data_IF_240638698924
#
_entry.id   IF_240638698924
#
_cell.length_a   1.000
_cell.length_b   1.000
_cell.length_c   1.000
_cell.angle_alpha   90.00
_cell.angle_beta   90.00
_cell.angle_gamma   90.00
#
_symmetry.space_group_name_H-M   'P 1'
#
loop_
_entity.id
_entity.type
_entity.pdbx_description
1 polymer ?
#
# COMPACT_ATOMS: atom_id res chain seq x y z
N UNK A 1 -12.02 -26.90 -0.17
CA UNK A 1 -10.92 -26.80 -0.21
C UNK A 1 -9.71 -25.53 -0.56
N UNK A 2 -8.78 -25.67 -0.28
CA UNK A 2 -7.98 -24.66 -0.10
C UNK A 2 -6.76 -25.14 -1.39
N UNK A 3 -6.68 -23.98 -2.37
CA UNK A 3 -5.73 -24.52 -3.26
C UNK A 3 -4.03 -23.41 -2.95
N UNK A 4 -3.61 -24.35 -2.49
CA UNK A 4 -1.97 -23.51 -1.89
C UNK A 4 -1.06 -23.49 -3.63
N UNK A 5 -0.60 -23.00 -3.72
CA UNK A 5 0.50 -22.37 -5.02
C UNK A 5 1.67 -21.83 -4.28
N UNK A 6 2.16 -22.16 -3.41
CA UNK A 6 3.80 -21.59 -2.45
C UNK A 6 4.26 -22.37 -3.22
N UNK A 7 4.33 -23.86 -3.72
CA UNK A 7 5.36 -24.52 -4.65
C UNK A 7 5.25 -24.25 -6.56
N UNK A 8 4.73 -23.50 -6.06
CA UNK A 8 4.24 -23.16 -7.82
C UNK A 8 5.55 -21.45 -8.11
N UNK A 9 6.47 -21.70 -7.94
CA UNK A 9 7.15 -20.42 -7.40
C UNK A 9 8.87 -20.34 -8.67
N UNK A 10 9.15 -19.33 -8.57
CA UNK A 10 10.41 -18.83 -9.44
C UNK A 10 10.11 -18.34 -10.50
N UNK A 11 11.50 -17.69 -10.98
CA UNK A 11 11.48 -16.57 -12.00
C UNK A 11 11.84 -17.35 -13.35
N UNK A 12 10.71 -16.68 -13.92
CA UNK A 12 10.42 -17.66 -15.40
C UNK A 12 11.56 -17.14 -16.73
N UNK A 13 11.55 -15.65 -16.38
CA UNK A 13 12.25 -14.55 -17.32
C UNK A 13 12.58 -13.21 -16.56
N UNK A 14 14.27 -12.85 -16.49
CA UNK A 14 14.27 -11.45 -16.27
C UNK A 14 15.08 -10.43 -17.55
N UNK A 15 14.47 -9.51 -17.75
CA UNK A 15 15.11 -8.71 -18.60
C UNK A 15 15.49 -7.10 -18.52
N UNK A 16 16.41 -7.35 -17.77
CA UNK A 16 16.71 -5.93 -17.24
C UNK A 16 16.91 -5.00 -18.33
N UNK A 17 17.27 -4.80 -19.48
CA UNK A 17 17.22 -4.16 -20.43
C UNK A 17 15.84 -3.22 -21.17
N UNK A 18 14.61 -4.35 -21.07
CA UNK A 18 13.49 -4.48 -20.85
C UNK A 18 12.69 -3.93 -20.17
N UNK A 19 13.18 -3.74 -18.88
CA UNK A 19 12.43 -3.58 -17.39
C UNK A 19 11.17 -4.04 -16.81
N UNK A 20 11.23 -5.38 -17.17
CA UNK A 20 10.42 -6.67 -16.77
C UNK A 20 10.99 -7.93 -15.93
N UNK A 21 9.89 -8.10 -15.21
CA UNK A 21 10.43 -9.74 -14.83
C UNK A 21 9.25 -10.60 -15.03
N UNK A 22 9.17 -11.80 -15.59
CA UNK A 22 7.98 -12.68 -15.57
C UNK A 22 8.55 -13.66 -14.48
N UNK A 23 7.80 -14.27 -13.61
CA UNK A 23 7.11 -15.06 -12.30
C UNK A 23 6.16 -16.07 -12.21
N UNK A 24 6.08 -17.03 -11.60
CA UNK A 24 4.53 -17.72 -11.31
C UNK A 24 4.55 -17.41 -10.47
N UNK A 25 3.36 -17.14 -9.84
CA UNK A 25 2.73 -16.47 -9.16
C UNK A 25 2.73 -16.77 -7.44
N UNK A 26 3.54 -18.23 -7.09
CA UNK A 26 3.64 -18.37 -5.35
C UNK A 26 5.40 -17.96 -5.29
N UNK A 27 6.00 -17.18 -6.53
CA UNK A 27 7.66 -16.65 -5.85
C UNK A 27 7.03 -15.57 -4.93
N UNK A 28 7.84 -15.85 -3.74
CA UNK A 28 8.19 -14.91 -3.06
C UNK A 28 9.01 -13.56 -3.29
N UNK A 29 7.75 -12.43 -2.54
CA UNK A 29 8.84 -11.06 -2.71
C UNK A 29 9.86 -10.71 -2.72
N UNK A 30 11.02 -11.06 -1.54
CA UNK A 30 11.70 -11.54 -1.05
C UNK A 30 13.20 -11.98 -2.38
N UNK A 31 12.38 -13.28 -2.68
CA UNK A 31 13.37 -13.27 -4.23
C UNK A 31 13.22 -12.61 -5.60
N UNK A 32 12.59 -11.86 -5.53
CA UNK A 32 11.99 -10.87 -6.69
C UNK A 32 12.87 -10.35 -6.50
N UNK A 33 12.84 -9.45 -5.17
CA UNK A 33 13.97 -8.72 -4.71
C UNK A 33 15.28 -8.27 -4.91
N UNK A 34 15.80 -9.84 -4.12
CA UNK A 34 17.33 -10.32 -4.40
C UNK A 34 17.35 -10.59 -6.31
N UNK A 35 17.01 -10.68 -6.85
CA UNK A 35 17.10 -10.66 -8.53
C UNK A 35 17.22 -9.43 -8.96
N UNK A 36 16.37 -8.47 -8.75
CA UNK A 36 16.02 -6.98 -9.22
C UNK A 36 17.60 -6.35 -8.30
N UNK A 37 17.86 -6.57 -7.09
CA UNK A 37 19.24 -5.62 -6.52
C UNK A 37 20.19 -6.15 -7.23
N UNK A 38 20.28 -7.30 -8.04
CA UNK A 38 21.77 -7.64 -9.12
C UNK A 38 22.15 -6.48 -10.04
N UNK A 39 20.91 -5.82 -10.61
CA UNK A 39 21.27 -4.77 -11.61
C UNK A 39 20.64 -3.61 -11.06
N UNK A 40 20.26 -3.12 -9.66
CA UNK A 40 20.21 -2.27 -9.23
C UNK A 40 18.07 -1.44 -9.96
N UNK A 41 17.43 -2.54 -9.87
CA UNK A 41 16.30 -2.52 -10.03
C UNK A 41 15.25 -2.75 -8.94
N UNK A 42 13.94 -2.27 -8.80
CA UNK A 42 13.20 -2.72 -8.21
C UNK A 42 11.50 -3.02 -8.33
N UNK A 43 10.64 -3.23 -8.07
CA UNK A 43 9.38 -2.80 -7.66
C UNK A 43 8.84 -1.77 -7.06
N UNK A 44 8.87 -1.03 -7.84
CA UNK A 44 8.48 1.00 -7.41
C UNK A 44 7.35 0.96 -6.44
N UNK A 45 6.49 0.37 -6.54
CA UNK A 45 5.04 0.59 -6.12
C UNK A 45 5.29 -0.25 -4.55
N UNK A 46 6.46 -0.58 -4.27
CA UNK A 46 6.65 -0.38 -2.89
C UNK A 46 5.86 -1.98 -2.18
N UNK A 47 5.64 -2.89 -3.00
CA UNK A 47 4.76 -3.97 -1.84
C UNK A 47 4.30 -4.20 -0.61
N UNK A 48 2.99 -3.70 0.48
CA UNK A 48 3.30 -3.98 1.35
C UNK A 48 3.67 -5.79 1.91
N UNK A 49 3.84 -5.43 3.17
CA UNK A 49 3.92 -7.16 3.71
C UNK A 49 3.41 -7.23 4.84
N UNK A 50 2.51 -7.30 4.92
CA UNK A 50 2.08 -7.79 5.97
C UNK A 50 2.03 -8.56 7.05
N UNK A 51 3.17 -9.63 6.55
CA UNK A 51 2.99 -10.97 7.10
C UNK A 51 3.94 -10.28 8.73
N UNK A 52 4.12 -9.23 8.88
CA UNK A 52 4.38 -9.29 10.44
C UNK A 52 3.01 -8.90 11.35
N UNK A 53 2.18 -8.21 10.92
CA UNK A 53 0.86 -8.51 11.22
C UNK A 53 0.29 -9.47 11.51
N UNK A 54 0.21 -10.48 11.21
CA UNK A 54 -0.71 -11.83 11.06
C UNK A 54 0.06 -13.05 11.68
N UNK A 55 1.68 -12.95 11.06
CA UNK A 55 2.57 -13.97 11.56
C UNK A 55 3.68 -13.33 12.71
N UNK A 56 3.65 -12.23 13.21
CA UNK A 56 4.96 -11.49 13.18
C UNK A 56 6.29 -11.63 12.56
N UNK A 57 6.12 -12.32 11.43
CA UNK A 57 7.37 -12.34 10.48
C UNK A 57 7.23 -11.59 9.45
N UNK A 58 8.19 -10.47 8.60
CA UNK A 58 8.69 -10.18 7.52
C UNK A 58 8.56 -11.49 6.18
N UNK A 59 8.90 -10.45 5.21
CA UNK A 59 9.13 -11.30 3.90
C UNK A 59 8.16 -13.01 3.65
N UNK A 60 7.06 -12.77 3.98
CA UNK A 60 6.14 -13.99 3.47
C UNK A 60 5.56 -13.94 2.33
N UNK A 61 5.19 -12.29 1.86
CA UNK A 61 4.53 -12.19 0.47
C UNK A 61 4.69 -12.73 -0.63
N UNK A 62 3.89 -13.11 -0.96
CA UNK A 62 4.43 -13.58 -3.12
C UNK A 62 3.34 -12.67 -3.94
N UNK A 63 4.25 -12.21 -4.91
CA UNK A 63 3.85 -11.73 -6.23
C UNK A 63 1.94 -12.22 -6.46
N UNK A 64 1.64 -12.92 -6.37
CA UNK A 64 0.34 -13.46 -6.90
C UNK A 64 -0.24 -12.78 -5.75
N UNK A 65 -0.28 -12.86 -4.26
CA UNK A 65 -1.02 -12.51 -3.63
C UNK A 65 -1.22 -10.54 -3.50
N UNK A 66 -0.18 -10.10 -3.45
CA UNK A 66 0.57 -8.74 -3.91
C UNK A 66 -0.73 -8.40 -5.50
N UNK A 67 -0.21 -8.78 -6.48
CA UNK A 67 -1.44 -8.75 -7.07
C UNK A 67 -2.89 -9.03 -7.09
N UNK A 68 -2.99 -9.95 -6.43
CA UNK A 68 -4.51 -10.11 -6.27
C UNK A 68 -5.11 -9.10 -4.76
N UNK A 69 -4.40 -8.41 -4.23
CA UNK A 69 -4.78 -7.25 -3.32
C UNK A 69 -4.46 -6.33 -3.68
N UNK A 70 -3.92 -6.00 -4.63
CA UNK A 70 -3.14 -4.41 -5.34
C UNK A 70 -3.11 -3.25 -4.54
N UNK A 71 -2.39 -4.08 -2.87
CA UNK A 71 -1.93 -2.75 -2.05
C UNK A 71 -0.52 -2.59 -2.10
N UNK A 72 -0.19 -1.31 -2.10
CA UNK A 72 1.07 -0.30 -2.94
C UNK A 72 1.45 0.39 -1.19
N UNK A 73 2.29 0.55 -1.07
CA UNK A 73 3.29 1.02 -0.70
C UNK A 73 3.13 3.09 -0.24
N UNK A 74 4.25 3.49 0.65
CA UNK A 74 4.38 5.03 0.52
C UNK A 74 4.57 5.66 -1.15
N UNK A 75 5.09 5.26 -2.09
CA UNK A 75 5.27 5.62 -3.42
C UNK A 75 4.04 5.28 -4.21
N UNK A 76 2.38 5.01 -3.61
CA UNK A 76 1.23 5.78 -4.62
C UNK A 76 1.25 6.56 -5.61
N UNK A 77 1.32 7.74 -4.73
CA UNK A 77 0.94 8.46 -5.31
C UNK A 77 2.52 9.01 -6.05
N UNK A 78 3.28 8.84 -6.14
CA UNK A 78 4.02 8.95 -7.36
C UNK A 78 4.27 7.91 -8.54
N UNK A 79 4.25 6.71 -8.45
CA UNK A 79 4.50 5.46 -9.78
C UNK A 79 2.95 4.44 -9.44
N UNK A 80 2.08 5.19 -9.12
CA UNK A 80 0.52 3.92 -8.50
C UNK A 80 1.01 2.96 -7.96
N UNK A 81 0.26 2.10 -8.49
CA UNK A 81 0.17 0.44 -7.44
C UNK A 81 0.56 -0.59 -7.73
N UNK A 82 0.52 -1.90 -7.65
CA UNK A 82 0.63 -3.30 -8.14
C UNK A 82 0.21 -3.32 -9.68
N UNK A 83 -1.77 -2.51 -9.99
CA UNK A 83 -1.94 -2.50 -11.02
C UNK A 83 -1.61 -1.88 -12.21
N UNK A 84 -0.86 -0.52 -11.60
CA UNK A 84 -0.17 0.32 -12.84
C UNK A 84 1.02 -0.25 -13.80
N UNK A 85 1.92 -1.71 -12.97
CA UNK A 85 2.90 -2.01 -13.46
C UNK A 85 3.23 -3.18 -13.67
N UNK A 86 1.26 -4.20 -13.39
CA UNK A 86 1.16 -5.29 -14.53
C UNK A 86 1.00 -4.99 -15.90
N UNK A 87 1.96 -5.77 -16.77
CA UNK A 87 1.83 -5.97 -18.22
C UNK A 87 1.28 -7.01 -18.54
N UNK A 88 1.16 -8.21 -18.06
CA UNK A 88 0.39 -9.21 -18.39
C UNK A 88 0.21 -10.66 -17.01
N UNK A 89 -0.14 -11.23 -17.64
CA UNK A 89 -0.72 -12.43 -16.78
C UNK A 89 -1.43 -13.32 -17.21
N UNK A 90 -1.30 -14.98 -16.90
CA UNK A 90 -1.84 -16.21 -17.35
C UNK A 90 -2.23 -16.53 -16.18
N UNK A 91 -3.66 -17.21 -16.20
CA UNK A 91 -3.96 -17.68 -14.93
C UNK A 91 -5.25 -18.69 -15.80
N UNK A 92 -6.09 -18.95 -14.13
CA UNK A 92 -7.22 -19.96 -14.62
C UNK A 92 -8.30 -19.46 -13.77
N UNK A 93 -9.82 -19.28 -14.65
CA UNK A 93 -10.92 -18.79 -14.18
C UNK A 93 -11.51 -19.78 -13.28
N UNK A 94 -13.17 -19.40 -12.76
CA UNK A 94 -13.79 -20.16 -11.81
C UNK A 94 -14.40 -21.03 -13.37
N UNK A 95 -14.35 -21.34 -14.45
CA UNK A 95 -15.21 -22.16 -15.32
C UNK A 95 -13.95 -23.52 -15.21
N UNK A 96 -12.35 -23.26 -15.45
CA UNK A 96 -11.32 -23.92 -15.52
C UNK A 96 -10.48 -23.55 -16.60
N UNK A 97 -10.63 -22.16 -17.09
CA UNK A 97 -10.55 -22.31 -18.64
C UNK A 97 -8.79 -21.10 -18.39
N UNK A 98 -8.32 -21.27 -19.43
CA UNK A 98 -6.90 -20.51 -19.13
C UNK A 98 -7.06 -19.25 -20.03
N UNK A 99 -6.91 -18.24 -19.57
CA UNK A 99 -7.25 -17.18 -19.60
C UNK A 99 -5.54 -16.17 -19.61
N UNK A 100 -5.62 -15.56 -20.36
CA UNK A 100 -4.12 -14.68 -20.88
C UNK A 100 -4.60 -13.25 -21.12
N UNK A 101 -3.52 -12.10 -20.59
CA UNK A 101 -4.43 -10.66 -21.24
C UNK A 101 -2.57 -10.16 -21.21
N UNK A 102 -2.71 -8.99 -21.75
CA UNK A 102 -1.03 -8.40 -21.96
C UNK A 102 -0.22 -9.46 -22.45
N UNK A 103 1.48 -9.18 -21.91
CA UNK A 103 2.28 -9.39 -22.37
C UNK A 103 3.75 -8.93 -21.81
N UNK A 104 5.40 -9.21 -22.25
CA UNK A 104 5.91 -8.35 -21.69
C UNK A 104 6.41 -7.04 -22.45
N UNK A 105 5.36 -5.98 -23.01
CA UNK A 105 5.48 -5.17 -23.00
C UNK A 105 4.76 -3.20 -22.87
N UNK A 106 5.19 -2.45 -21.98
CA UNK A 106 4.35 -1.18 -21.47
C UNK A 106 2.87 -1.01 -22.49
N UNK A 107 3.22 -0.67 -23.58
CA UNK A 107 2.01 -0.56 -24.71
C UNK A 107 1.34 -2.37 -25.00
N UNK A 108 0.14 -2.05 -25.13
CA UNK A 108 -0.44 -3.28 -25.85
C UNK A 108 -2.29 -2.59 -25.57
N UNK A 109 -2.44 -2.73 -27.05
CA UNK A 109 -3.77 -1.76 -27.07
C UNK A 109 -4.66 -2.87 -27.65
N UNK A 110 -4.29 -4.06 -27.92
CA UNK A 110 -5.50 -4.95 -28.28
C UNK A 110 -5.87 -5.69 -27.40
N UNK A 111 -7.34 -5.55 -27.43
CA UNK A 111 -8.53 -6.12 -26.54
C UNK A 111 -8.26 -5.48 -25.26
N UNK A 112 -9.31 -6.02 -24.41
CA UNK A 112 -9.45 -5.53 -22.78
C UNK A 112 -8.30 -5.89 -21.77
N UNK A 113 -8.12 -5.00 -21.12
CA UNK A 113 -7.20 -4.87 -20.22
C UNK A 113 -7.54 -5.91 -19.02
N UNK A 114 -7.77 -7.38 -19.00
CA UNK A 114 -8.40 -8.02 -18.13
C UNK A 114 -6.83 -8.10 -16.84
N UNK A 115 -6.21 -7.69 -16.94
CA UNK A 115 -4.85 -7.44 -15.70
C UNK A 115 -5.41 -6.36 -14.98
N UNK A 116 -5.27 -5.55 -15.62
CA UNK A 116 -6.46 -4.40 -14.50
C UNK A 116 -7.48 -4.74 -14.10
N UNK A 117 -8.04 -5.81 -14.08
CA UNK A 117 -9.64 -6.17 -13.29
C UNK A 117 -9.37 -7.64 -13.01
N UNK A 118 -8.51 -8.04 -13.00
CA UNK A 118 -7.79 -9.43 -11.89
C UNK A 118 -6.98 -8.79 -10.95
N UNK A 119 -6.38 -7.85 -11.03
CA UNK A 119 -5.51 -7.26 -10.19
C UNK A 119 -6.44 -6.47 -9.29
N UNK A 120 -6.32 -6.65 -7.95
CA UNK A 120 -7.03 -6.33 -6.85
C UNK A 120 -8.41 -6.71 -6.78
N UNK A 121 -8.47 -8.18 -7.14
CA UNK A 121 -9.74 -8.93 -7.28
C UNK A 121 -9.72 -10.36 -5.47
N UNK A 122 -8.81 -9.89 -5.36
CA UNK A 122 -8.54 -11.11 -3.87
C UNK A 122 -8.61 -12.55 -4.12
N UNK A 123 -8.15 -12.94 -5.95
CA UNK A 123 -8.13 -14.42 -6.23
C UNK A 123 -9.75 -14.50 -6.12
N UNK A 124 -10.82 -13.80 -6.07
CA UNK A 124 -11.88 -14.11 -7.05
C UNK A 124 -12.58 -14.48 -8.20
N UNK A 125 -11.75 -13.46 -9.08
CA UNK A 125 -11.94 -13.69 -10.43
C UNK A 125 -11.01 -14.88 -11.35
N UNK A 126 -9.93 -15.05 -10.57
CA UNK A 126 -9.42 -16.15 -11.55
C UNK A 126 -8.09 -16.10 -10.54
N UNK A 127 -7.16 -17.50 -10.88
CA UNK A 127 -5.93 -17.59 -10.01
C UNK A 127 -4.68 -17.49 -10.80
N UNK A 128 -4.13 -16.44 -10.43
CA UNK A 128 -2.79 -16.40 -11.11
C UNK A 128 -1.85 -17.10 -11.35
N UNK A 129 -1.18 -17.58 -12.43
CA UNK A 129 -0.32 -18.82 -12.52
C UNK A 129 0.71 -18.09 -13.07
N UNK A 130 1.37 -17.26 -13.73
CA UNK A 130 2.13 -16.60 -14.87
C UNK A 130 1.94 -14.96 -14.50
N UNK A 131 3.28 -14.26 -13.74
CA UNK A 131 2.44 -12.74 -14.02
C UNK A 131 3.38 -12.44 -14.55
N UNK A 132 3.59 -11.05 -15.25
CA UNK A 132 4.61 -10.25 -16.15
C UNK A 132 4.63 -9.27 -15.44
N UNK A 133 5.57 -8.56 -14.67
CA UNK A 133 5.47 -6.82 -13.59
C UNK A 133 6.88 -5.90 -14.39
N UNK A 134 5.95 -4.45 -14.71
CA UNK A 134 6.90 -3.93 -14.94
C UNK A 134 8.00 -3.43 -13.58
N UNK A 135 9.40 -3.23 -14.03
CA UNK A 135 10.33 -2.92 -12.74
C UNK A 135 10.86 -1.45 -13.19
N UNK A 136 11.31 -0.91 -12.21
CA UNK A 136 12.28 0.42 -12.37
C UNK A 136 13.46 0.43 -11.90
N UNK A 137 14.51 0.97 -12.30
CA UNK A 137 15.52 1.56 -11.66
C UNK A 137 15.53 1.97 -10.25
N UNK A 138 16.34 1.82 -9.21
CA UNK A 138 16.64 2.54 -7.86
C UNK A 138 17.05 3.67 -7.87
N UNK A 139 16.30 4.61 -7.28
CA UNK A 139 17.29 5.45 -7.43
C UNK A 139 18.57 5.94 -6.75
N UNK A 140 19.68 6.70 -7.24
CA UNK A 140 21.26 6.74 -6.79
C UNK A 140 21.30 7.16 -5.37
N UNK A 141 20.29 7.77 -4.58
CA UNK A 141 20.62 8.49 -3.51
C UNK A 141 19.26 8.13 -2.75
N UNK A 142 18.66 8.12 -1.47
CA UNK A 142 17.39 8.05 -0.86
C UNK A 142 17.53 9.00 0.57
N UNK A 143 16.75 9.86 0.70
CA UNK A 143 16.75 10.92 1.96
C UNK A 143 15.63 10.96 2.10
N UNK A 144 15.55 11.31 3.84
CA UNK A 144 14.35 11.73 4.05
C UNK A 144 14.43 12.86 5.22
N UNK A 145 13.58 13.81 4.59
CA UNK A 145 13.36 14.94 5.46
C UNK A 145 12.42 14.83 6.76
N UNK A 146 12.90 15.14 8.16
CA UNK A 146 11.93 14.36 9.16
C UNK A 146 11.71 15.68 9.91
N UNK A 147 10.55 16.34 9.97
CA UNK A 147 9.91 17.64 10.61
C UNK A 147 9.23 17.36 12.25
N UNK A 148 9.96 17.55 13.42
CA UNK A 148 9.07 17.22 14.72
C UNK A 148 8.56 18.20 15.18
N UNK A 149 7.78 17.81 16.04
CA UNK A 149 6.23 18.71 16.53
C UNK A 149 5.28 19.13 16.03
N UNK A 150 5.32 18.98 14.53
CA UNK A 150 4.19 19.56 14.05
C UNK A 150 2.86 18.79 15.19
N UNK A 151 1.65 20.19 14.82
CA UNK A 151 0.31 19.28 14.89
C UNK A 151 -0.13 19.16 14.06
N UNK A 152 -0.75 17.75 14.43
CA UNK A 152 -1.64 17.02 13.12
C UNK A 152 -2.05 17.89 11.82
N UNK A 153 -2.64 19.33 11.79
CA UNK A 153 -2.63 20.50 11.08
C UNK A 153 -1.43 21.16 10.09
N UNK A 154 -0.66 20.94 10.88
CA UNK A 154 0.54 21.58 10.25
C UNK A 154 1.20 20.85 9.53
N UNK A 155 1.53 19.30 10.30
CA UNK A 155 2.05 18.15 9.67
C UNK A 155 1.63 17.92 7.90
N UNK A 156 0.08 17.96 8.05
CA UNK A 156 -0.65 17.66 6.86
C UNK A 156 -0.52 19.05 6.11
N UNK A 157 -0.44 20.59 5.99
CA UNK A 157 -0.12 21.63 5.48
C UNK A 157 1.37 21.09 4.81
N UNK A 158 2.69 20.54 5.77
CA UNK A 158 3.77 20.38 5.14
C UNK A 158 3.65 19.36 4.20
N UNK A 159 2.73 18.32 4.48
CA UNK A 159 2.77 17.50 3.00
C UNK A 159 2.03 17.97 1.60
N UNK A 160 1.25 19.07 2.04
CA UNK A 160 0.52 19.50 1.24
C UNK A 160 1.52 19.81 0.26
N UNK A 161 2.24 21.16 0.70
CA UNK A 161 3.12 21.93 0.17
C UNK A 161 4.23 20.97 -0.63
N UNK A 162 4.52 20.18 0.28
CA UNK A 162 5.54 19.14 -0.45
C UNK A 162 4.93 18.62 -1.66
N UNK A 163 3.62 17.38 -2.10
CA UNK A 163 3.25 17.36 -2.81
C UNK A 163 3.05 18.60 -4.04
N UNK A 164 3.04 19.38 -3.56
CA UNK A 164 2.33 20.51 -4.83
C UNK A 164 4.08 21.31 -5.36
N UNK A 165 4.89 20.98 -5.07
CA UNK A 165 6.31 21.31 -5.29
C UNK A 165 7.55 20.86 -5.82
N UNK A 166 8.30 21.59 -6.56
CA UNK A 166 8.86 20.88 -7.77
C UNK A 166 9.89 20.08 -7.31
N UNK A 167 9.68 19.75 -5.79
CA UNK A 167 10.90 18.89 -5.20
C UNK A 167 10.48 17.52 -5.42
N UNK A 168 9.31 16.92 -5.95
CA UNK A 168 8.81 15.89 -6.52
C UNK A 168 9.33 14.57 -5.46
N UNK A 169 8.85 14.61 -4.80
CA UNK A 169 8.62 13.39 -3.02
C UNK A 169 7.97 12.47 -3.97
N UNK A 170 9.14 11.16 -3.25
CA UNK A 170 8.38 10.13 -3.44
C UNK A 170 7.43 8.94 -2.14
N UNK A 171 7.65 9.83 -0.86
CA UNK A 171 6.84 9.53 0.31
C UNK A 171 6.63 10.56 1.14
N UNK A 172 5.23 10.63 1.76
CA UNK A 172 4.80 11.60 2.54
C UNK A 172 4.18 10.92 3.64
N UNK A 173 4.50 11.03 4.72
CA UNK A 173 3.77 10.23 5.64
C UNK A 173 3.40 11.24 7.34
N UNK A 174 2.88 11.51 8.45
CA UNK A 174 2.41 12.06 9.42
C UNK A 174 2.05 10.73 10.33
N UNK A 175 3.09 10.67 11.62
CA UNK A 175 3.03 10.10 12.66
C UNK A 175 2.73 10.83 13.99
N UNK A 176 1.84 10.52 14.55
CA UNK A 176 1.40 11.22 16.14
C UNK A 176 2.20 10.96 17.11
N UNK A 177 2.56 11.01 18.19
CA UNK A 177 3.27 11.25 19.12
C UNK A 177 3.20 10.18 20.02
N UNK A 178 2.08 9.24 19.51
CA UNK A 178 1.95 7.70 20.16
C UNK A 178 2.91 6.69 19.87
N UNK A 179 3.45 7.00 18.52
CA UNK A 179 4.11 6.26 17.68
C UNK A 179 5.40 6.41 17.86
N UNK A 180 5.79 7.49 18.59
CA UNK A 180 7.13 8.45 18.49
C UNK A 180 8.39 7.08 18.78
N UNK A 181 8.48 6.40 19.46
CA UNK A 181 8.77 5.63 20.25
C UNK A 181 9.48 4.14 19.63
N UNK A 182 8.80 4.01 18.39
CA UNK A 182 9.27 3.32 17.46
C UNK A 182 10.27 3.59 16.04
N UNK A 183 10.44 4.92 16.32
CA UNK A 183 11.70 5.80 14.90
C UNK A 183 12.79 6.06 16.38
N UNK A 184 13.62 5.33 16.77
CA UNK A 184 14.64 5.66 17.75
C UNK A 184 16.19 5.86 16.03
N UNK A 185 15.76 6.99 16.12
CA UNK A 185 17.45 7.27 15.41
C UNK A 185 18.07 8.04 15.65
N UNK A 186 19.62 7.96 16.06
CA UNK A 186 20.58 9.01 16.50
C UNK A 186 19.95 10.21 16.64
N UNK A 187 19.46 11.12 15.07
CA UNK A 187 19.38 12.07 14.91
C UNK A 187 18.30 12.92 15.46
N UNK A 188 17.23 12.21 15.35
CA UNK A 188 15.92 11.95 16.37
C UNK A 188 16.12 12.16 17.94
N UNK A 189 15.52 13.52 18.36
CA UNK A 189 16.27 13.36 19.84
C UNK A 189 15.35 13.66 20.43
N UNK A 190 13.78 14.14 19.81
CA UNK A 190 12.40 14.49 20.52
C UNK A 190 11.45 13.43 20.87
N UNK A 191 10.36 14.06 21.87
CA UNK A 191 9.10 13.27 21.89
C UNK A 191 8.45 14.26 20.84
N UNK A 192 7.07 13.60 20.63
CA UNK A 192 6.41 14.59 19.60
C UNK A 192 5.77 13.77 18.24
N UNK A 193 4.84 14.05 18.21
CA UNK A 193 4.53 14.13 16.03
C UNK A 193 5.89 14.26 15.36
N UNK A 194 5.48 13.46 14.20
CA UNK A 194 6.91 13.74 12.97
C UNK A 194 5.91 14.08 11.74
N UNK A 195 6.72 14.86 11.03
CA UNK A 195 6.34 14.54 9.33
C UNK A 195 7.34 14.11 8.44
N UNK A 196 6.86 13.51 7.73
CA UNK A 196 8.54 12.48 7.13
C UNK A 196 8.32 12.88 5.67
N UNK A 197 9.12 13.20 4.93
CA UNK A 197 9.30 13.51 3.43
C UNK A 197 10.16 12.77 2.67
N UNK A 198 10.22 11.69 2.08
CA UNK A 198 10.86 10.89 1.01
C UNK A 198 11.59 11.71 0.14
N UNK A 199 12.92 12.10 -0.27
CA UNK A 199 13.50 12.56 -1.62
C UNK A 199 14.36 11.59 -2.19
N UNK A 200 14.10 11.44 -3.55
CA UNK A 200 14.70 10.14 -4.04
C UNK A 200 15.38 10.59 -5.65
N UNK A 201 16.29 10.24 -5.82
CA UNK A 201 16.96 10.72 -7.20
C UNK A 201 19.07 10.80 -7.22
N UNK A 202 19.32 11.03 -8.40
CA UNK A 202 21.06 11.36 -8.36
C UNK A 202 21.17 12.16 -7.00
N UNK A 203 22.42 12.38 -6.87
CA UNK A 203 22.90 12.53 -4.82
C UNK A 203 23.01 14.03 -5.38
N UNK A 204 23.80 14.83 -6.59
CA UNK A 204 23.12 16.18 -6.47
C UNK A 204 22.11 16.75 -6.35
N UNK A 205 21.00 16.29 -6.96
CA UNK A 205 19.83 16.32 -7.08
C UNK A 205 18.82 16.34 -5.66
N UNK A 206 18.88 15.36 -5.18
CA UNK A 206 18.38 15.05 -3.67
C UNK A 206 19.05 16.04 -2.92
N UNK A 207 20.31 16.79 -2.56
CA UNK A 207 20.76 17.73 -1.69
C UNK A 207 19.70 18.79 -2.15
N UNK A 208 20.09 19.46 -3.36
CA UNK A 208 19.06 20.78 -3.48
C UNK A 208 17.78 20.60 -3.54
N UNK A 209 16.90 19.32 -4.13
CA UNK A 209 15.90 19.05 -3.57
C UNK A 209 15.16 19.48 -2.02
N UNK A 210 15.98 18.70 -1.16
CA UNK A 210 15.96 18.97 0.46
C UNK A 210 16.01 20.61 0.39
N UNK A 211 17.26 21.44 0.25
CA UNK A 211 17.13 22.97 0.93
C UNK A 211 16.41 23.58 -0.12
N UNK A 212 16.03 23.03 -1.29
CA UNK A 212 14.45 23.84 -1.81
C UNK A 212 12.92 23.47 -0.56
N UNK A 213 13.16 22.45 -0.48
CA UNK A 213 12.13 22.19 0.29
C UNK A 213 11.80 22.74 1.64
N UNK A 214 12.68 22.89 2.41
CA UNK A 214 13.43 23.42 3.45
C UNK A 214 12.60 24.73 3.47
N UNK A 215 13.12 25.86 2.45
CA UNK A 215 12.85 26.83 2.11
C UNK A 215 11.45 26.91 2.00
N UNK A 216 10.51 26.19 1.12
CA UNK A 216 9.33 26.40 0.27
C UNK A 216 8.65 26.03 2.03
N UNK A 217 8.62 24.93 2.64
CA UNK A 217 8.45 24.83 4.32
C UNK A 217 8.48 25.84 5.03
N UNK A 218 9.35 26.57 4.91
CA UNK A 218 9.67 27.60 5.85
C UNK A 218 9.75 27.12 7.02
N UNK A 219 10.89 26.32 7.19
CA UNK A 219 10.96 25.61 8.74
C UNK A 219 12.74 25.74 8.87
N UNK A 220 13.17 25.35 9.95
CA UNK A 220 14.28 25.84 10.02
C UNK A 220 14.67 25.32 11.85
N UNK A 221 16.11 24.89 12.01
CA UNK A 221 16.67 25.20 13.55
C UNK A 221 16.45 23.20 13.70
N UNK A 222 16.21 23.38 15.53
CA UNK A 222 16.03 22.19 15.75
C UNK A 222 15.03 20.94 15.64
N UNK A 223 14.41 21.67 14.86
CA UNK A 223 12.66 20.50 14.50
C UNK A 223 13.16 19.98 13.17
N UNK A 224 14.09 20.04 12.84
CA UNK A 224 14.89 19.83 11.56
C UNK A 224 15.54 18.56 11.99
N UNK A 225 15.33 17.42 10.92
CA UNK A 225 16.28 16.02 10.59
C UNK A 225 16.34 15.57 9.48
N UNK A 226 17.57 15.41 8.65
CA UNK A 226 17.52 14.71 7.47
C UNK A 226 18.44 13.08 8.00
N UNK A 227 17.53 12.10 7.38
CA UNK A 227 17.96 11.01 7.63
C UNK A 227 19.03 10.19 6.79
N UNK A 228 19.90 9.97 7.07
CA UNK A 228 20.78 9.88 5.87
C UNK A 228 20.05 8.18 4.90
N UNK A 229 20.60 7.62 3.81
CA UNK A 229 20.45 6.28 3.36
C UNK A 229 19.63 5.06 4.08
N UNK A 230 21.00 4.91 4.73
CA UNK A 230 20.78 3.66 5.66
C UNK A 230 19.32 3.91 6.41
N UNK A 231 18.58 5.00 7.20
CA UNK A 231 18.27 5.63 8.05
C UNK A 231 16.70 5.87 7.56
N UNK A 232 16.74 5.92 6.04
CA UNK A 232 15.77 6.25 5.14
C UNK A 232 15.28 5.15 4.82
N UNK A 233 15.85 3.76 4.69
CA UNK A 233 15.78 2.70 3.60
C UNK A 233 14.81 1.91 5.23
N UNK A 234 15.76 1.91 5.98
CA UNK A 234 14.49 1.41 7.89
C UNK A 234 13.27 1.84 8.18
N UNK A 235 13.25 3.33 8.14
CA UNK A 235 12.15 3.97 8.21
C UNK A 235 10.84 3.81 7.13
N UNK A 236 11.24 3.76 6.22
CA UNK A 236 10.31 3.72 5.12
C UNK A 236 9.56 2.00 4.52
N UNK A 237 10.91 1.02 4.91
CA UNK A 237 10.66 -0.09 5.60
C UNK A 237 9.57 -0.36 6.42
N UNK A 238 9.75 -0.02 7.39
CA UNK A 238 8.57 0.25 9.07
C UNK A 238 7.46 0.43 8.46
N UNK A 239 7.48 1.70 7.80
CA UNK A 239 5.79 2.17 7.22
C UNK A 239 5.20 1.16 6.37
N UNK A 240 6.17 0.94 5.10
CA UNK A 240 5.73 -0.33 4.39
C UNK A 240 4.94 -1.31 5.19
N UNK A 241 5.91 -2.07 6.08
CA UNK A 241 5.22 -2.94 6.61
C UNK A 241 4.09 -3.01 8.03
N UNK A 242 4.30 -1.76 8.30
CA UNK A 242 3.34 -1.18 9.42
C UNK A 242 3.86 -1.62 10.91
N UNK A 243 5.11 -1.98 10.85
CA UNK A 243 5.70 -2.35 12.19
C UNK A 243 4.96 -1.54 13.44
N UNK A 244 4.80 -0.08 13.41
CA UNK A 244 4.07 1.00 14.36
C UNK A 244 3.35 0.29 14.88
N UNK A 245 2.05 -1.08 14.44
CA UNK A 245 1.22 -1.35 14.89
C UNK A 245 1.54 -2.94 15.78
N UNK A 246 2.11 -2.54 17.13
CA UNK A 246 2.47 -3.70 17.47
C UNK A 246 1.80 -4.63 18.77
N UNK A 247 0.27 -4.23 18.50
CA UNK A 247 -0.93 -4.97 19.18
C UNK A 247 -0.91 -5.92 17.90
N UNK A 248 -0.72 -6.90 17.68
CA UNK A 248 -1.39 -7.76 17.10
C UNK A 248 -2.87 -8.49 17.42
N UNK A 249 -4.09 -8.39 18.00
CA UNK A 249 -4.85 -8.73 18.60
C UNK A 249 -5.95 -7.81 18.35
N UNK A 250 -4.97 -6.11 17.97
CA UNK A 250 -6.36 -5.24 17.78
C UNK A 250 -6.81 -5.13 16.30
N UNK A 251 -7.56 -5.00 15.80
CA UNK A 251 -8.59 -4.54 14.25
C UNK A 251 -7.61 -3.45 13.76
N UNK A 252 -7.70 -3.95 12.75
CA UNK A 252 -6.59 -2.47 11.38
C UNK A 252 -7.53 -2.26 10.38
N UNK A 253 -7.45 -0.99 9.81
CA UNK A 253 -8.16 -0.57 9.06
C UNK A 253 -7.07 0.11 7.66
N UNK A 254 -7.35 0.03 6.15
CA UNK A 254 -7.35 0.99 5.84
C UNK A 254 -8.15 1.73 5.13
N UNK A 255 -8.37 3.27 5.21
CA UNK A 255 -9.25 4.02 5.36
C UNK A 255 -8.45 4.97 4.17
N UNK A 256 -9.05 5.58 3.21
CA UNK A 256 -9.06 6.66 2.55
C UNK A 256 -9.77 7.29 2.14
N UNK A 257 -9.36 8.63 2.03
CA UNK A 257 -10.35 10.30 2.08
C UNK A 257 -9.50 11.21 1.33
N UNK A 258 -10.52 12.06 0.97
CA UNK A 258 -9.96 13.51 0.30
C UNK A 258 -8.58 13.83 1.09
N UNK A 259 -7.84 14.62 1.12
CA UNK A 259 -6.64 15.07 2.36
C UNK A 259 -7.27 15.77 3.08
N UNK A 260 -8.30 17.11 1.82
CA UNK A 260 -8.93 17.76 2.80
C UNK A 260 -10.29 17.41 4.02
N UNK A 261 -10.51 16.26 3.97
CA UNK A 261 -11.15 15.53 5.24
C UNK A 261 -10.79 15.15 6.17
N UNK A 262 -8.87 14.83 6.21
CA UNK A 262 -8.48 14.43 7.01
C UNK A 262 -8.67 14.52 8.75
N UNK A 263 -8.70 16.09 8.41
CA UNK A 263 -8.81 16.65 9.81
C UNK A 263 -10.37 16.56 10.08
N UNK A 264 -11.08 16.85 9.28
CA UNK A 264 -12.68 16.09 10.00
C UNK A 264 -13.00 14.72 10.48
N UNK A 265 -11.67 14.11 9.52
CA UNK A 265 -12.49 12.33 9.59
C UNK A 265 -11.86 12.14 11.42
N UNK A 266 -10.30 12.38 11.61
CA UNK A 266 -9.59 12.24 12.51
C UNK A 266 -9.96 12.53 14.07
N UNK A 267 -10.94 14.02 13.58
CA UNK A 267 -12.06 14.47 14.92
C UNK A 267 -13.19 13.61 15.39
N UNK A 268 -13.60 13.31 13.88
CA UNK A 268 -14.74 12.28 14.27
C UNK A 268 -14.58 11.28 15.03
N UNK A 269 -12.82 10.60 14.91
CA UNK A 269 -13.01 9.10 15.28
C UNK A 269 -12.50 9.39 16.78
N UNK A 270 -12.35 10.13 17.54
CA UNK A 270 -11.66 10.82 18.82
C UNK A 270 -12.86 9.88 19.82
N UNK A 271 -13.94 9.83 19.94
CA UNK A 271 -15.35 8.76 20.50
C UNK A 271 -14.61 7.05 20.62
N UNK A 272 -13.68 6.68 19.53
CA UNK A 272 -13.48 5.26 19.16
C UNK A 272 -12.29 4.76 19.48
N UNK A 273 -11.38 5.53 20.40
CA UNK A 273 -10.08 5.44 20.96
C UNK A 273 -9.13 4.61 19.80
N UNK A 274 -8.80 5.36 18.68
CA UNK A 274 -8.04 4.73 17.86
C UNK A 274 -7.00 5.27 17.88
N UNK A 275 -5.78 4.42 17.32
CA UNK A 275 -4.79 4.57 16.81
C UNK A 275 -4.29 4.78 15.54
N UNK A 276 -3.76 5.92 14.80
CA UNK A 276 -3.58 6.21 13.30
C UNK A 276 -2.20 6.80 12.96
N UNK A 277 -1.70 6.94 11.74
CA UNK A 277 -0.67 7.48 11.29
C UNK A 277 -1.50 7.30 9.78
N UNK A 278 -0.79 8.34 8.84
CA UNK A 278 -1.54 9.30 7.84
C UNK A 278 -0.61 9.12 6.74
N UNK A 279 -0.47 8.63 5.87
CA UNK A 279 0.23 7.98 4.60
C UNK A 279 -0.01 8.72 3.67
N UNK A 280 0.42 8.73 2.21
CA UNK A 280 0.46 8.66 1.34
C UNK A 280 0.14 10.26 1.03
N UNK A 281 1.10 11.00 1.61
CA UNK A 281 1.20 12.21 1.55
C UNK A 281 -0.07 12.75 2.23
N UNK A 282 -1.08 12.55 2.83
CA UNK A 282 -2.58 12.63 3.53
C UNK A 282 -3.66 12.50 2.68
N UNK A 283 -3.74 11.13 2.15
CA UNK A 283 -5.03 10.41 1.45
C UNK A 283 -5.18 9.24 2.13
N UNK A 284 -4.41 8.35 2.63
CA UNK A 284 -4.35 6.99 3.37
C UNK A 284 -4.05 7.41 4.89
N UNK A 285 -5.47 6.52 5.89
CA UNK A 285 -5.16 7.04 6.97
C UNK A 285 -5.05 5.08 7.45
N UNK A 286 -3.88 4.10 7.90
CA UNK A 286 -4.21 3.11 8.83
C UNK A 286 -3.99 3.61 10.18
N UNK A 287 -6.06 2.59 10.69
CA UNK A 287 -6.10 2.89 11.41
C UNK A 287 -6.35 1.55 12.21
N UNK A 288 -6.31 1.73 13.28
CA UNK A 288 -6.12 0.68 14.50
C UNK A 288 -7.38 1.22 15.79
N UNK A 289 -7.90 0.17 15.92
CA UNK A 289 -9.03 -0.21 17.02
C UNK A 289 -8.55 -1.51 18.31
N UNK A 290 -8.52 -1.21 19.13
CA UNK A 290 -8.36 -2.38 19.77
C UNK A 290 -9.45 -2.98 20.21
N UNK A 291 -10.86 -2.09 20.72
CA UNK A 291 -11.93 -2.61 21.27
C UNK A 291 -13.17 -2.47 20.10
N UNK A 292 -13.74 -3.01 19.06
CA UNK A 292 -14.50 -2.85 18.22
C UNK A 292 -15.40 -3.93 18.03
N UNK A 293 -17.21 -2.98 18.55
CA UNK A 293 -18.27 -3.72 18.12
C UNK A 293 -18.87 -3.76 16.48
N UNK A 294 -19.60 -4.27 16.03
CA UNK A 294 -20.13 -4.41 14.90
C UNK A 294 -21.05 -2.91 14.37
N UNK A 295 -21.51 -2.06 15.54
CA UNK A 295 -22.17 -1.01 15.68
C UNK A 295 -21.11 -0.01 15.68
N UNK A 296 -20.18 0.29 16.46
CA UNK A 296 -19.01 0.96 15.91
C UNK A 296 -18.21 0.79 14.53
N UNK A 297 -18.19 -0.06 14.51
CA UNK A 297 -17.62 0.21 12.59
C UNK A 297 -18.93 -0.17 11.64
N UNK A 298 -19.64 -0.03 12.06
CA UNK A 298 -21.12 1.09 10.68
C UNK A 298 -20.93 2.67 11.18
N UNK A 299 -20.91 2.79 12.03
CA UNK A 299 -20.42 4.13 12.21
C UNK A 299 -19.48 5.02 11.60
N UNK A 300 -18.24 4.28 12.24
CA UNK A 300 -16.74 4.81 11.39
C UNK A 300 -17.18 4.53 9.67
N UNK A 301 -18.01 3.30 9.91
CA UNK A 301 -17.72 3.11 7.81
C UNK A 301 -18.60 4.33 7.52
N UNK A 302 -19.73 4.78 7.75
CA UNK A 302 -20.52 5.63 8.07
C UNK A 302 -20.13 6.77 7.91
N UNK A 303 -19.46 7.71 8.78
CA UNK A 303 -18.24 8.53 8.81
C UNK A 303 -17.49 8.80 7.76
N UNK A 304 -16.51 7.45 7.33
CA UNK A 304 -15.93 7.73 6.09
C UNK A 304 -16.15 7.77 4.98
N UNK A 305 -17.80 7.45 4.65
CA UNK A 305 -18.43 7.21 3.31
C UNK A 305 -19.01 8.78 3.06
N UNK A 306 -19.38 9.51 3.94
CA UNK A 306 -19.74 11.08 3.98
C UNK A 306 -18.66 11.91 3.67
N UNK A 307 -17.25 11.87 4.15
CA UNK A 307 -16.41 12.29 3.90
C UNK A 307 -15.66 12.05 2.02
N UNK A 308 -16.92 11.04 1.19
CA UNK A 308 -16.10 10.67 0.14
C UNK A 308 -14.99 9.74 0.00
N UNK A 309 -14.60 8.85 1.54
CA UNK A 309 -13.85 7.63 1.25
C UNK A 309 -14.58 6.67 1.33
N UNK A 310 -13.52 5.86 1.53
CA UNK A 310 -14.08 4.26 1.51
C UNK A 310 -12.98 3.52 2.79
N UNK A 311 -13.68 2.75 3.47
CA UNK A 311 -12.28 1.92 4.32
C UNK A 311 -12.55 0.40 3.98
N UNK A 312 -11.57 -0.45 4.28
CA UNK A 312 -11.00 -1.63 3.78
C UNK A 312 -10.40 -2.53 5.22
N UNK A 313 -11.25 -3.40 5.91
CA UNK A 313 -11.15 -4.47 6.95
C UNK A 313 -9.65 -4.87 6.22
N UNK A 314 -8.34 -5.11 7.01
CA UNK A 314 -7.36 -5.58 6.95
C UNK A 314 -7.18 -6.46 8.11
N UNK A 315 -7.54 -6.42 9.00
CA UNK A 315 -7.60 -7.49 10.06
C UNK A 315 -8.83 -7.01 10.99
N UNK A 316 -9.97 -8.00 11.60
CA UNK A 316 -10.65 -7.71 12.58
C UNK A 316 -10.91 -9.62 13.32
N UNK A 317 -10.77 -9.37 14.26
CA UNK A 317 -11.53 -10.86 14.97
C UNK A 317 -12.30 -11.36 14.40
N UNK A 318 -12.42 -12.56 14.20
CA UNK A 318 -12.91 -13.84 13.80
C UNK A 318 -14.14 -13.51 13.99
N UNK A 319 -15.18 -13.52 15.12
CA UNK A 319 -16.31 -12.65 15.29
C UNK A 319 -16.78 -11.88 14.53
N UNK A 320 -16.11 -10.81 14.18
CA UNK A 320 -16.64 -9.55 13.52
C UNK A 320 -16.65 -9.90 11.73
N UNK A 321 -15.13 -10.42 11.64
CA UNK A 321 -15.10 -10.88 9.95
C UNK A 321 -16.34 -11.66 9.69
N UNK A 322 -17.10 -12.80 10.49
CA UNK A 322 -17.91 -13.46 10.10
C UNK A 322 -19.46 -12.29 9.66
N UNK A 323 -19.36 -11.52 9.83
CA UNK A 323 -20.44 -10.45 10.15
C UNK A 323 -20.42 -9.34 9.28
N UNK A 324 -19.25 -8.82 8.37
CA UNK A 324 -18.96 -7.96 8.07
C UNK A 324 -18.45 -8.45 6.37
N UNK A 325 -19.08 -7.62 5.24
CA UNK A 325 -17.82 -6.96 4.26
C UNK A 325 -16.57 -6.66 4.43
N UNK A 326 -15.52 -7.11 3.49
CA UNK A 326 -14.31 -6.74 3.98
C UNK A 326 -14.16 -5.12 3.47
N UNK A 327 -14.97 -5.03 2.08
CA UNK A 327 -15.13 -3.19 1.69
C UNK A 327 -15.90 -2.40 1.84
N UNK A 328 -16.13 -1.24 1.69
CA UNK A 328 -17.43 -0.83 1.84
C UNK A 328 -17.63 -0.60 0.02
N UNK A 329 -18.58 -0.83 -0.26
CA UNK A 329 -18.97 -0.23 -1.80
C UNK A 329 -20.41 -0.47 -1.65
N UNK A 330 -20.63 0.47 -2.59
CA UNK A 330 -22.08 1.02 -3.37
C UNK A 330 -23.39 0.21 -4.03
N UNK A 331 -24.12 0.35 -4.13
CA UNK A 331 -25.05 -0.77 -4.90
C UNK A 331 -24.64 -1.25 -6.65
N UNK A 332 -24.22 0.70 -7.04
CA UNK A 332 -24.16 0.24 -8.57
C UNK A 332 -22.45 -0.69 -8.79
N UNK A 333 -21.59 -0.12 -7.81
CA UNK A 333 -20.44 -0.83 -8.08
C UNK A 333 -20.68 -2.37 -7.40
N UNK A 334 -21.27 -2.25 -6.66
CA UNK A 334 -21.96 -4.38 -6.12
C UNK A 334 -22.55 -5.05 -7.64
N UNK A 335 -23.45 -4.39 -7.98
CA UNK A 335 -23.84 -4.97 -8.97
C UNK A 335 -23.08 -4.94 -10.47
N UNK A 336 -22.03 -4.12 -10.83
CA UNK A 336 -21.04 -4.39 -11.69
C UNK A 336 -20.06 -5.81 -11.15
N UNK A 337 -19.71 -5.15 -9.94
CA UNK A 337 -18.95 -6.57 -9.46
C UNK A 337 -19.64 -8.13 -9.76
N UNK A 338 -20.41 -8.33 -9.20
CA UNK A 338 -21.53 -9.49 -9.25
C UNK A 338 -21.59 -10.20 -10.91
N UNK A 339 -21.71 -9.12 -11.79
CA UNK A 339 -21.83 -9.26 -13.45
C UNK A 339 -20.65 -9.90 -13.52
N UNK A 340 -19.08 -9.49 -13.14
CA UNK A 340 -18.10 -9.62 -13.29
C UNK A 340 -17.63 -10.76 -13.00
N UNK A 341 -18.21 -10.96 -11.89
CA UNK A 341 -18.07 -12.13 -10.85
C UNK A 341 -18.79 -13.49 -11.63
N UNK A 342 -19.69 -13.48 -12.03
CA UNK A 342 -20.90 -14.27 -13.17
C UNK A 342 -19.98 -14.48 -14.62
N UNK A 343 -19.14 -13.59 -14.74
CA UNK A 343 -18.44 -14.11 -16.24
C UNK A 343 -17.34 -14.77 -15.90
N UNK A 344 -16.74 -14.40 -14.94
CA UNK A 344 -15.25 -15.46 -14.74
C UNK A 344 -15.36 -16.54 -13.60
N UNK A 345 -16.16 -16.49 -12.77
CA UNK A 345 -16.79 -17.35 -12.00
C UNK A 345 -18.27 -17.29 -11.92
N UNK A 346 -18.82 -18.53 -12.50
CA UNK A 346 -20.62 -18.43 -12.24
C UNK A 346 -20.71 -19.32 -11.44
N UNK A 347 -19.84 -20.84 -11.05
CA UNK A 347 -19.99 -21.35 -9.72
C UNK A 347 -19.73 -20.95 -8.60
N UNK A 348 -18.88 -19.95 -8.37
CA UNK A 348 -18.37 -18.73 -7.05
C UNK A 348 -17.79 -20.00 -6.15
N UNK A 349 -16.65 -20.70 -7.03
CA UNK A 349 -16.01 -21.38 -6.40
C UNK A 349 -14.33 -20.25 -6.00
N UNK A 350 -14.23 -20.04 -6.24
CA UNK A 350 -13.06 -19.03 -6.14
C UNK A 350 -12.53 -17.71 -4.99
N UNK A 351 -12.57 -18.36 -4.07
CA UNK A 351 -12.78 -17.34 -2.43
C UNK A 351 -14.01 -16.69 -2.21
N UNK A 352 -15.49 -17.81 -2.38
CA UNK A 352 -16.20 -16.68 -1.94
C UNK A 352 -16.16 -16.17 -0.88
N UNK A 353 -17.38 -15.10 -0.99
CA UNK A 353 -17.33 -14.08 0.41
C UNK A 353 -15.78 -13.14 0.84
N UNK A 354 -14.92 -13.41 -0.13
CA UNK A 354 -13.63 -12.74 0.43
C UNK A 354 -13.78 -11.35 0.37
N UNK A 355 -14.05 -10.70 -0.59
CA UNK A 355 -14.49 -9.86 -0.98
C UNK A 355 -16.05 -8.71 -0.43
N UNK A 356 -17.30 -9.46 -0.90
CA UNK A 356 -18.24 -8.49 -0.32
C UNK A 356 -19.20 -10.33 -0.30
N UNK A 357 -20.44 -10.23 0.79
CA UNK A 357 -21.39 -11.36 0.57
C UNK A 357 -22.02 -11.51 -0.68
N UNK A 358 -21.70 -12.65 -1.39
CA UNK A 358 -22.34 -13.28 -2.51
C UNK A 358 -21.48 -13.21 -3.46
N UNK A 359 -20.15 -12.77 -3.60
CA UNK A 359 -19.19 -12.60 -4.33
C UNK A 359 -17.95 -13.20 -4.14
#
# INVERSE_FOLDING_TARGET
>A
KTLDLSNYSGIIKYEPEELYIKVKSGTPIKEIKEELDKKNQQLAFEPNDFGFLFTGKTNEGTIGGVLSSNFAGPRRFKVGSARDHILGFKGVNGKGEIIKSGGTVVKNVTGYDLSKIITGSFGTLSVFTEISVKVLPKADLTKTLVIENPHLKKGLEYLNIALGSSTDPSGGVFYPEYFRSQFIFNDLTTEGPITAIRIEGSKLSVDERIDQLLKELNVSGKEISVLDPSQSDIFWENTRCLKVFTNLKSNLFRVVVPASEVLNLTSSLKPYNVKYFIDWGGNLIWLQVDELNLNSLKEIRFLVKNLGGYLTVLKADESLKASIDIFTIDEVKYKISEKIKKSFDPKRILNPGKMYTGI
#
